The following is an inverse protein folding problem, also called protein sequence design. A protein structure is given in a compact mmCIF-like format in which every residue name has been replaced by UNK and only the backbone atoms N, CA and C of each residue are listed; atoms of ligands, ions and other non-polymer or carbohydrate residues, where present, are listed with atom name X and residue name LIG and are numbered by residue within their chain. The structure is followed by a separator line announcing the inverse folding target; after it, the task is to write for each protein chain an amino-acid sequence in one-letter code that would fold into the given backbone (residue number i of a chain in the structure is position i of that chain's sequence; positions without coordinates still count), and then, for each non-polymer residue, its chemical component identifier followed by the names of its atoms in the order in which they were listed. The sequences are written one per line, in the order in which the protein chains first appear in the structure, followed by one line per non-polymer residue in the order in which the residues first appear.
data_IF_403349284075
#
_entry.id   IF_403349284075
#
_cell.length_a   1.000
_cell.length_b   1.000
_cell.length_c   1.000
_cell.angle_alpha   90.00
_cell.angle_beta   90.00
_cell.angle_gamma   90.00
#
_symmetry.space_group_name_H-M   'P 1'
#
loop_
_entity.id
_entity.type
_entity.pdbx_description
1 polymer ?
#
# COMPACT_ATOMS: atom_id res chain seq x y z
N UNK A 1 -19.90 -6.27 -7.25
CA UNK A 1 -19.75 -5.05 -6.02
C UNK A 1 -18.26 -5.67 -5.42
N UNK A 2 -17.00 -4.82 -5.74
CA UNK A 2 -15.71 -5.75 -5.17
C UNK A 2 -15.78 -4.57 -3.64
N UNK A 3 -15.36 -5.07 -2.62
CA UNK A 3 -15.12 -4.83 -1.36
C UNK A 3 -13.85 -4.36 -1.55
N UNK A 4 -13.50 -2.80 -0.88
CA UNK A 4 -11.85 -2.76 -1.00
C UNK A 4 -11.72 -3.59 0.60
N UNK A 5 -10.28 -3.54 0.63
CA UNK A 5 -9.00 -4.22 1.29
C UNK A 5 -10.20 -3.35 2.73
N UNK A 6 -10.08 -2.21 3.02
CA UNK A 6 -9.91 -1.47 4.09
C UNK A 6 -11.64 -1.83 4.59
N UNK A 7 -12.51 -2.82 3.84
CA UNK A 7 -14.08 -2.85 4.30
C UNK A 7 -13.81 -4.02 4.78
N UNK A 8 -12.97 -4.75 4.31
CA UNK A 8 -12.42 -6.07 4.46
C UNK A 8 -12.00 -5.98 5.49
N UNK A 9 -11.03 -5.66 6.24
CA UNK A 9 -10.57 -5.11 7.50
C UNK A 9 -11.44 -4.74 9.23
N UNK A 10 -12.39 -4.23 8.17
CA UNK A 10 -13.52 -4.13 9.44
C UNK A 10 -13.97 -5.35 9.65
N UNK A 11 -14.68 -5.62 8.52
CA UNK A 11 -15.50 -7.17 8.61
C UNK A 11 -14.69 -8.01 9.50
N UNK A 12 -13.36 -7.86 9.30
CA UNK A 12 -12.19 -9.44 9.77
C UNK A 12 -11.84 -9.04 11.20
N UNK A 13 -12.14 -7.76 11.75
CA UNK A 13 -11.51 -6.89 12.90
C UNK A 13 -12.83 -6.97 13.73
N UNK A 14 -14.40 -7.50 13.21
CA UNK A 14 -15.51 -7.55 14.28
C UNK A 14 -15.51 -9.06 13.97
N UNK A 15 -15.54 -9.89 13.45
CA UNK A 15 -15.64 -11.28 13.43
C UNK A 15 -14.57 -12.06 14.37
N UNK A 16 -13.43 -11.74 14.17
CA UNK A 16 -12.20 -12.03 14.85
C UNK A 16 -12.03 -11.73 16.31
N UNK A 17 -12.62 -10.73 16.24
CA UNK A 17 -12.57 -9.92 18.10
C UNK A 17 -12.98 -10.81 19.24
N UNK A 18 -14.19 -12.20 19.14
CA UNK A 18 -14.11 -12.99 20.47
C UNK A 18 -13.03 -13.65 20.15
N UNK A 19 -11.86 -13.76 19.24
CA UNK A 19 -10.81 -14.54 19.39
C UNK A 19 -9.69 -13.94 20.03
N UNK A 20 -10.15 -12.33 20.73
CA UNK A 20 -9.38 -11.45 20.98
C UNK A 20 -8.09 -11.22 19.54
N UNK A 21 -8.33 -11.71 18.46
CA UNK A 21 -7.48 -11.11 17.23
C UNK A 21 -7.66 -9.90 16.09
N UNK A 22 -6.54 -8.90 15.89
CA UNK A 22 -6.46 -7.74 16.07
C UNK A 22 -6.40 -7.93 14.24
N UNK A 23 -7.10 -7.40 13.24
CA UNK A 23 -7.00 -7.32 12.05
C UNK A 23 -7.02 -5.74 11.59
N UNK A 24 -5.66 -5.57 10.94
CA UNK A 24 -5.81 -4.18 10.29
C UNK A 24 -4.60 -4.38 8.96
N UNK A 25 -4.44 -3.30 8.49
CA UNK A 25 -4.18 -3.26 6.78
C UNK A 25 -3.46 -2.23 6.97
N UNK A 26 -2.15 -2.40 6.32
CA UNK A 26 -0.97 -0.92 6.14
C UNK A 26 -1.31 -0.78 4.40
N UNK A 27 -1.50 0.16 4.18
CA UNK A 27 -1.77 1.14 2.42
C UNK A 27 -0.15 1.86 2.02
N UNK A 28 0.92 0.58 1.83
CA UNK A 28 2.34 1.09 1.39
C UNK A 28 2.30 2.45 0.10
N UNK A 29 2.66 3.46 0.50
CA UNK A 29 3.24 3.94 -1.15
C UNK A 29 3.77 3.40 -2.09
N UNK A 30 4.94 4.21 -2.78
CA UNK A 30 5.77 3.50 -3.87
C UNK A 30 6.99 3.11 -3.30
N UNK A 31 7.17 1.79 -2.60
CA UNK A 31 8.04 1.32 -2.48
C UNK A 31 9.29 0.35 -3.57
N UNK A 32 10.15 0.53 -3.37
CA UNK A 32 11.06 -0.34 -4.34
C UNK A 32 11.14 -1.29 -4.00
N UNK A 33 10.76 -2.24 -4.99
CA UNK A 33 10.69 -4.18 -4.62
C UNK A 33 10.69 -4.44 -6.16
N UNK A 34 10.93 -5.72 -6.03
CA UNK A 34 11.08 -6.79 -7.64
C UNK A 34 9.29 -6.15 -8.26
N UNK A 35 8.12 -5.97 -7.76
CA UNK A 35 6.84 -5.95 -7.95
C UNK A 35 6.57 -4.35 -8.88
N UNK A 36 8.14 -3.56 -8.45
CA UNK A 36 7.66 -2.29 -8.79
C UNK A 36 8.67 -1.21 -9.96
N UNK A 37 9.74 -2.40 -9.92
CA UNK A 37 10.85 -2.37 -10.84
C UNK A 37 10.65 -1.29 -12.32
N UNK A 38 9.55 -2.20 -12.88
CA UNK A 38 8.95 -2.10 -14.56
C UNK A 38 8.37 -0.46 -14.21
N UNK A 39 7.75 -0.18 -13.33
CA UNK A 39 7.33 1.66 -12.94
C UNK A 39 8.52 2.28 -12.97
N UNK A 40 9.25 2.03 -11.92
CA UNK A 40 10.49 2.74 -11.50
C UNK A 40 11.32 2.84 -12.76
N UNK A 41 11.81 2.56 -13.92
CA UNK A 41 12.51 1.87 -15.28
C UNK A 41 11.59 2.51 -16.41
N UNK A 42 10.23 3.39 -15.99
CA UNK A 42 9.94 4.21 -16.84
C UNK A 42 9.66 5.66 -16.51
N UNK A 43 10.59 6.82 -17.11
CA UNK A 43 10.79 7.74 -16.66
C UNK A 43 9.58 9.14 -16.63
N UNK A 44 8.84 8.40 -17.95
CA UNK A 44 7.58 9.30 -17.58
C UNK A 44 7.19 9.24 -16.69
N UNK A 45 7.20 8.00 -15.61
CA UNK A 45 5.98 7.57 -14.04
C UNK A 45 7.24 8.27 -13.47
N UNK A 46 8.20 8.17 -13.43
CA UNK A 46 8.96 8.78 -12.51
C UNK A 46 8.98 10.12 -11.92
N UNK A 47 8.72 10.82 -13.69
CA UNK A 47 8.95 12.15 -13.41
C UNK A 47 7.43 12.96 -13.00
N UNK A 48 6.45 11.97 -13.24
CA UNK A 48 5.13 12.93 -13.13
C UNK A 48 4.91 12.27 -11.33
N UNK A 49 5.47 10.74 -10.89
CA UNK A 49 4.86 11.00 -9.29
C UNK A 49 5.60 10.94 -8.89
N UNK A 50 7.06 11.33 -8.81
CA UNK A 50 8.17 11.72 -7.89
C UNK A 50 7.90 12.65 -7.58
N UNK A 51 7.35 13.89 -8.17
CA UNK A 51 6.94 15.28 -7.76
C UNK A 51 5.92 15.79 -6.43
N UNK A 52 4.94 14.42 -6.51
CA UNK A 52 3.45 14.19 -5.33
C UNK A 52 3.82 13.57 -4.45
N UNK A 53 5.20 13.11 -4.56
CA UNK A 53 5.02 12.24 -3.03
C UNK A 53 6.07 13.34 -2.30
N UNK A 54 5.31 13.44 -0.92
CA UNK A 54 5.69 14.86 0.09
C UNK A 54 7.09 14.17 0.26
N UNK A 55 7.73 13.12 0.34
CA UNK A 55 9.06 12.77 0.93
C UNK A 55 10.04 12.58 0.04
N UNK A 56 9.71 13.04 -1.61
CA UNK A 56 10.46 12.87 -2.48
C UNK A 56 11.85 11.87 -2.70
N UNK A 57 10.95 10.73 -1.90
CA UNK A 57 12.29 9.49 -2.09
C UNK A 57 10.97 8.32 -2.71
N UNK A 58 11.70 7.29 -2.84
CA UNK A 58 10.75 5.87 -2.78
C UNK A 58 10.88 5.34 -1.65
N UNK A 59 9.79 4.60 -1.25
CA UNK A 59 10.01 3.87 -0.09
C UNK A 59 11.14 2.19 0.03
N UNK A 60 11.61 1.98 1.13
CA UNK A 60 12.22 1.14 1.33
C UNK A 60 11.31 -0.10 2.20
N UNK A 61 11.62 -1.46 1.50
CA UNK A 61 11.18 -2.61 2.46
C UNK A 61 11.21 -2.07 4.00
N UNK A 62 11.96 -1.71 4.68
CA UNK A 62 12.21 -1.78 5.71
C UNK A 62 12.10 -0.18 6.25
#
# INVERSE_FOLDING_TARGET
MEMSSVEWRRALAVELARHRVRANVIRPGWIETPMTERAFHWNRFVDKVLPRVPARRWGQPE
#
